data_IF_451702427112
#
_entry.id   IF_451702427112
#
_cell.length_a   1.000
_cell.length_b   1.000
_cell.length_c   1.000
_cell.angle_alpha   90.00
_cell.angle_beta   90.00
_cell.angle_gamma   90.00
#
_symmetry.space_group_name_H-M   'P 1'
#
loop_
_entity.id
_entity.type
_entity.pdbx_description
1 polymer ?
#
# COMPACT_ATOMS: atom_id res chain seq x y z
N UNK A 1 9.89 18.67 7.35
CA UNK A 1 10.12 17.78 8.87
C UNK A 1 11.09 17.89 9.88
N UNK A 2 11.79 19.08 9.53
CA UNK A 2 12.20 19.88 10.84
C UNK A 2 11.33 20.66 11.56
N UNK A 3 9.96 20.72 11.33
CA UNK A 3 9.47 21.78 12.30
C UNK A 3 8.20 20.38 13.10
N UNK A 4 8.56 19.55 12.97
CA UNK A 4 7.86 18.44 13.46
C UNK A 4 8.44 16.83 14.26
N UNK A 5 9.03 17.72 15.11
CA UNK A 5 9.83 16.29 15.58
C UNK A 5 8.68 14.69 16.10
N UNK A 6 9.18 13.86 15.58
CA UNK A 6 8.90 12.79 15.60
C UNK A 6 7.66 12.35 14.13
N UNK A 7 7.45 12.81 13.42
CA UNK A 7 7.21 12.46 12.21
C UNK A 7 8.35 12.44 11.60
N UNK A 8 7.86 11.13 10.70
CA UNK A 8 9.29 10.12 10.22
C UNK A 8 8.12 10.08 8.62
N UNK A 9 9.19 9.34 7.43
CA UNK A 9 8.47 9.27 6.32
C UNK A 9 8.84 8.16 5.76
N UNK A 10 8.49 6.70 5.03
CA UNK A 10 8.30 5.96 4.34
C UNK A 10 7.96 6.08 2.89
N UNK A 11 8.69 6.60 1.91
CA UNK A 11 7.92 7.24 0.58
C UNK A 11 8.34 6.53 -0.54
N UNK A 12 8.06 5.77 -1.40
CA UNK A 12 8.31 4.86 -2.80
C UNK A 12 9.27 5.57 -3.63
N UNK A 13 10.46 5.54 -4.03
CA UNK A 13 10.92 6.14 -5.06
C UNK A 13 11.00 5.72 -6.31
N UNK A 14 10.70 6.05 -7.61
CA UNK A 14 10.62 5.53 -8.82
C UNK A 14 11.74 4.78 -9.49
N UNK A 15 11.69 3.58 -10.17
CA UNK A 15 12.37 2.17 -10.47
C UNK A 15 13.61 3.12 -11.41
N UNK A 16 13.04 4.52 -11.99
CA UNK A 16 14.37 5.25 -12.67
C UNK A 16 14.90 5.66 -12.34
N UNK A 17 15.19 6.06 -10.52
CA UNK A 17 15.80 6.78 -9.83
C UNK A 17 17.46 6.62 -10.09
N UNK A 18 18.24 7.69 -9.75
CA UNK A 18 19.18 7.53 -9.86
C UNK A 18 20.12 6.92 -8.82
N UNK A 19 19.62 7.07 -7.37
CA UNK A 19 19.89 6.27 -6.38
C UNK A 19 19.98 4.91 -6.57
N UNK A 20 19.26 4.23 -7.20
CA UNK A 20 19.21 2.25 -7.73
C UNK A 20 20.40 2.02 -8.17
N UNK A 21 20.73 2.68 -8.68
CA UNK A 21 22.74 2.51 -9.62
C UNK A 21 23.46 2.76 -8.52
N UNK A 22 23.38 4.18 -7.99
CA UNK A 22 24.16 4.56 -7.54
C UNK A 22 24.51 3.94 -5.89
N UNK A 23 23.38 3.38 -5.48
CA UNK A 23 23.66 2.60 -4.01
C UNK A 23 23.32 1.20 -4.44
N UNK A 24 23.85 1.20 -5.40
CA UNK A 24 23.30 -0.84 -5.80
C UNK A 24 22.07 -1.83 -5.12
N UNK A 25 21.14 -0.92 -5.17
CA UNK A 25 19.90 -1.24 -4.73
C UNK A 25 18.86 -2.66 -5.39
N UNK A 26 19.82 -2.85 -6.40
CA UNK A 26 19.90 -4.11 -7.23
C UNK A 26 20.73 -5.67 -6.63
N UNK A 27 21.30 -5.19 -5.71
CA UNK A 27 22.29 -6.15 -5.17
C UNK A 27 21.41 -6.69 -3.69
N UNK A 28 20.69 -7.64 -3.89
CA UNK A 28 19.64 -8.26 -2.30
C UNK A 28 20.99 -8.69 -1.39
N UNK A 29 20.38 -8.50 0.16
CA UNK A 29 21.27 -8.29 0.99
C UNK A 29 20.42 -10.11 1.76
N UNK A 30 19.59 -10.72 1.27
CA UNK A 30 18.69 -11.76 1.58
C UNK A 30 17.31 -11.98 1.58
N UNK A 31 16.77 -12.28 1.61
CA UNK A 31 15.21 -13.07 1.69
C UNK A 31 14.33 -12.70 3.29
N UNK A 32 13.05 -11.94 3.05
CA UNK A 32 12.45 -11.46 3.90
C UNK A 32 11.40 -13.05 4.21
N UNK A 33 11.61 -13.24 5.58
CA UNK A 33 11.20 -14.35 6.18
C UNK A 33 9.71 -13.97 6.77
N UNK A 34 8.87 -14.72 6.67
CA UNK A 34 7.82 -14.89 7.29
C UNK A 34 6.24 -13.66 6.06
N UNK A 35 7.07 -13.68 4.55
CA UNK A 35 6.31 -13.09 3.91
C UNK A 35 5.36 -14.27 2.87
N UNK A 36 4.21 -13.93 2.95
CA UNK A 36 3.29 -14.91 1.27
C UNK A 36 4.21 -15.49 0.14
N UNK A 37 4.65 -14.71 0.08
CA UNK A 37 5.47 -14.39 -1.32
C UNK A 37 7.47 -14.60 -1.01
N UNK A 38 7.78 -14.89 -2.13
CA UNK A 38 9.44 -14.91 -1.96
C UNK A 38 9.58 -13.38 -2.05
N UNK A 39 10.33 -12.58 -1.09
CA UNK A 39 10.46 -11.47 -1.57
C UNK A 39 12.25 -10.96 -1.28
N UNK A 40 13.03 -11.20 -1.80
CA UNK A 40 14.56 -10.11 -1.66
C UNK A 40 14.41 -9.20 -1.19
N UNK A 41 15.70 -8.62 -0.71
CA UNK A 41 15.41 -7.38 -0.09
C UNK A 41 16.74 -7.23 0.06
N UNK A 42 17.14 -5.51 -0.27
CA UNK A 42 18.47 -4.53 0.11
C UNK A 42 18.27 -3.58 0.99
N UNK A 43 19.21 -2.94 1.96
CA UNK A 43 19.29 -1.67 2.72
C UNK A 43 20.42 -1.10 2.51
N UNK A 44 19.96 -0.08 2.19
CA UNK A 44 21.60 0.92 1.51
C UNK A 44 21.27 2.54 2.57
N UNK A 45 22.43 2.49 3.12
CA UNK A 45 22.09 4.55 3.54
C UNK A 45 23.13 4.82 2.43
N UNK A 46 22.28 5.97 2.24
CA UNK A 46 22.83 7.33 1.27
C UNK A 46 23.97 8.32 2.27
N UNK A 47 25.17 8.69 1.34
CA UNK A 47 25.44 9.95 2.13
C UNK A 47 24.60 10.61 3.15
N UNK A 48 23.94 11.79 2.35
CA UNK A 48 22.70 12.15 3.03
C UNK A 48 22.33 11.87 4.09
N UNK A 49 22.73 10.33 5.15
CA UNK A 49 21.98 9.78 5.92
C UNK A 49 20.56 9.04 5.98
N UNK A 50 19.91 9.63 5.04
CA UNK A 50 18.77 8.61 4.56
C UNK A 50 19.19 7.48 4.30
N UNK A 51 17.98 6.50 4.68
CA UNK A 51 17.90 4.90 4.09
C UNK A 51 16.78 4.76 3.39
N UNK A 52 17.44 3.58 1.97
CA UNK A 52 16.88 2.86 0.99
C UNK A 52 16.40 1.54 0.97
N UNK A 53 15.65 1.15 1.16
CA UNK A 53 15.11 0.34 0.86
C UNK A 53 14.65 -1.00 -0.69
N UNK A 54 15.16 -1.47 -0.69
CA UNK A 54 15.09 -2.23 -2.11
C UNK A 54 14.43 -3.72 -1.81
N UNK A 55 12.65 -3.85 -2.65
CA UNK A 55 12.44 -5.39 -2.68
C UNK A 55 12.49 -5.70 -3.90
N UNK A 56 12.27 -6.87 -3.78
CA UNK A 56 12.04 -8.10 -5.26
C UNK A 56 10.80 -9.05 -5.26
N UNK A 57 9.90 -8.78 -5.24
CA UNK A 57 8.69 -9.86 -4.62
C UNK A 57 8.23 -10.48 -6.08
N UNK A 58 8.28 -11.50 -6.21
CA UNK A 58 8.78 -12.75 -7.61
C UNK A 58 7.42 -13.46 -7.98
N UNK A 59 6.34 -12.92 -6.76
CA UNK A 59 4.75 -12.67 -7.50
C UNK A 59 4.61 -11.51 -8.60
N UNK A 60 4.90 -10.08 -8.01
CA UNK A 60 4.79 -9.17 -8.97
C UNK A 60 5.35 -9.21 -10.20
N UNK A 61 7.05 -10.14 -9.92
CA UNK A 61 7.65 -9.78 -10.82
C UNK A 61 6.96 -11.09 -12.24
N UNK A 62 6.51 -11.49 -11.64
CA UNK A 62 5.75 -12.64 -12.76
C UNK A 62 4.58 -12.05 -13.82
N UNK A 63 3.77 -11.41 -12.76
CA UNK A 63 2.44 -10.20 -13.14
C UNK A 63 2.93 -9.08 -14.01
N UNK A 64 4.10 -8.29 -13.54
CA UNK A 64 4.24 -7.03 -14.50
C UNK A 64 5.13 -7.63 -16.11
N UNK A 65 5.54 -8.63 -16.02
CA UNK A 65 6.25 -9.02 -16.55
C UNK A 65 5.32 -9.96 -17.88
N UNK A 66 3.96 -10.64 -17.42
CA UNK A 66 3.01 -10.75 -18.02
C UNK A 66 2.41 -9.88 -18.73
N UNK A 67 2.01 -9.19 -17.84
CA UNK A 67 1.34 -7.70 -18.20
C UNK A 67 2.19 -6.94 -19.48
N UNK A 68 3.79 -6.61 -19.21
CA UNK A 68 4.36 -6.20 -20.24
C UNK A 68 4.42 -6.83 -21.69
N UNK A 69 4.30 -8.07 -21.07
CA UNK A 69 4.74 -9.32 -22.48
C UNK A 69 3.00 -9.06 -23.80
N UNK A 70 1.95 -9.02 -22.62
CA UNK A 70 0.83 -9.29 -22.86
C UNK A 70 0.36 -8.18 -24.18
N UNK A 71 0.93 -6.77 -23.26
CA UNK A 71 0.74 -5.52 -23.69
C UNK A 71 1.27 -5.45 -25.32
N UNK A 72 2.21 -5.61 -25.14
CA UNK A 72 3.54 -5.57 -26.57
C UNK A 72 2.71 -6.34 -27.65
N UNK A 73 2.55 -7.90 -27.30
CA UNK A 73 2.20 -9.29 -28.41
C UNK A 73 0.49 -8.16 -29.03
N UNK A 74 -0.30 -7.38 -27.61
CA UNK A 74 -1.59 -6.94 -28.33
C UNK A 74 -0.88 -5.54 -29.58
N UNK A 75 -0.29 -4.99 -29.26
CA UNK A 75 0.57 -3.70 -30.56
C UNK A 75 1.39 -4.18 -31.31
N UNK A 76 1.59 -5.21 -31.14
CA UNK A 76 2.70 -6.09 -32.47
C UNK A 76 4.24 -4.79 -32.19
N UNK A 77 4.69 -4.77 -31.00
CA UNK A 77 5.27 -3.46 -31.05
C UNK A 77 6.66 -4.06 -29.55
N UNK A 78 6.79 -5.75 -29.74
CA UNK A 78 7.83 -6.06 -28.86
C UNK A 78 8.91 -5.44 -29.58
N UNK A 79 10.22 -5.15 -28.58
CA UNK A 79 11.75 -5.10 -28.83
C UNK A 79 12.34 -5.62 -27.62
N UNK A 80 13.17 -6.73 -27.69
CA UNK A 80 13.85 -7.44 -26.64
C UNK A 80 14.72 -6.47 -25.90
N UNK A 81 15.48 -5.03 -26.77
CA UNK A 81 16.34 -4.27 -26.26
C UNK A 81 15.61 -3.80 -24.67
N UNK A 82 14.51 -3.09 -24.97
CA UNK A 82 13.79 -2.45 -24.36
C UNK A 82 12.93 -3.57 -23.06
N UNK A 83 12.60 -5.01 -23.32
CA UNK A 83 12.35 -5.31 -22.68
C UNK A 83 13.61 -5.94 -21.66
N UNK A 84 14.51 -6.35 -22.31
CA UNK A 84 15.39 -6.76 -21.26
C UNK A 84 16.08 -5.36 -20.17
N UNK A 85 16.61 -4.45 -20.81
CA UNK A 85 16.43 -2.99 -19.72
C UNK A 85 14.95 -3.16 -19.03
N UNK A 86 13.92 -3.76 -18.66
CA UNK A 86 13.21 -3.56 -18.37
C UNK A 86 12.56 -4.55 -16.73
N UNK A 87 13.57 -6.20 -17.09
CA UNK A 87 13.53 -7.14 -16.68
C UNK A 87 13.65 -7.39 -15.37
N UNK A 88 15.22 -6.21 -15.08
CA UNK A 88 15.66 -6.58 -13.57
C UNK A 88 14.60 -5.88 -13.10
N UNK A 89 13.92 -4.82 -13.35
CA UNK A 89 13.28 -3.57 -12.77
C UNK A 89 11.54 -4.53 -12.70
N UNK A 90 11.33 -5.52 -13.33
CA UNK A 90 9.91 -6.00 -12.40
C UNK A 90 9.70 -6.46 -10.68
N UNK A 91 8.62 -6.62 -10.65
CA UNK A 91 8.89 -6.65 -9.18
C UNK A 91 9.46 -6.20 -8.02
N UNK A 92 10.34 -5.36 -8.26
CA UNK A 92 11.29 -3.86 -7.99
C UNK A 92 10.23 -2.97 -7.27
N UNK A 93 10.41 -3.06 -5.69
CA UNK A 93 9.40 -2.39 -5.06
C UNK A 93 11.01 -1.26 -4.41
N UNK A 94 11.17 0.42 -4.84
CA UNK A 94 12.15 0.92 -3.62
C UNK A 94 11.37 1.99 -2.87
N UNK A 95 12.02 2.30 -1.48
CA UNK A 95 11.58 2.93 -0.73
C UNK A 95 12.69 4.09 0.09
N UNK A 96 12.54 5.28 0.10
CA UNK A 96 13.60 5.96 1.03
C UNK A 96 12.93 6.54 2.50
N UNK A 97 13.41 6.51 3.47
CA UNK A 97 13.28 7.07 4.90
C UNK A 97 14.37 7.72 5.15
N UNK A 98 13.56 8.53 6.34
CA UNK A 98 14.52 9.24 7.43
C UNK A 98 15.65 8.61 8.20
N UNK A 99 14.17 7.24 8.96
CA UNK A 99 14.28 6.51 9.85
C UNK A 99 15.27 4.71 9.32
N UNK A 100 15.72 4.51 10.46
CA UNK A 100 16.77 3.41 10.16
C UNK A 100 15.98 1.89 10.51
N UNK A 101 14.94 1.52 9.65
CA UNK A 101 13.98 0.68 9.86
C UNK A 101 14.76 -0.89 9.82
N UNK A 102 13.81 -1.91 10.13
CA UNK A 102 14.45 -3.24 9.47
C UNK A 102 13.53 -3.25 8.23
N UNK A 103 14.15 -4.32 7.62
CA UNK A 103 13.66 -4.59 5.44
C UNK A 103 12.35 -5.07 6.13
N UNK A 104 12.06 -5.96 7.23
CA UNK A 104 11.09 -6.19 7.54
C UNK A 104 9.65 -5.34 7.72
N UNK A 105 10.23 -4.22 8.74
CA UNK A 105 9.19 -3.02 9.20
C UNK A 105 8.97 -2.19 7.85
N UNK A 106 10.32 -1.73 6.85
CA UNK A 106 9.37 -1.19 6.01
C UNK A 106 8.75 -1.38 4.99
N UNK A 107 8.63 -3.34 4.66
CA UNK A 107 8.05 -4.00 3.91
C UNK A 107 6.66 -4.00 4.32
N UNK A 108 6.24 -4.07 5.11
CA UNK A 108 4.80 -4.44 6.41
C UNK A 108 4.22 -2.43 6.50
N UNK A 109 5.08 -2.06 6.43
CA UNK A 109 4.71 -0.42 6.14
C UNK A 109 4.04 -0.39 4.80
N UNK A 110 4.75 -0.85 3.54
CA UNK A 110 4.16 -1.09 2.01
C UNK A 110 3.04 -1.63 1.94
N UNK A 111 2.85 -3.07 2.85
CA UNK A 111 1.66 -3.83 2.91
C UNK A 111 0.60 -2.79 3.47
N UNK A 112 0.37 -2.22 4.24
CA UNK A 112 -0.53 -1.57 4.84
C UNK A 112 -0.66 -0.13 3.98
N UNK A 113 -0.18 -0.28 3.21
CA UNK A 113 -0.53 1.08 1.82
C UNK A 113 -2.23 0.31 1.10
N UNK A 114 -2.45 -0.81 1.33
CA UNK A 114 -4.10 -1.22 0.55
C UNK A 114 -4.84 -0.64 1.61
N UNK A 115 -4.77 -0.52 2.88
CA UNK A 115 -5.61 -0.09 3.98
C UNK A 115 -5.61 1.58 3.36
N UNK A 116 -4.90 2.01 3.08
CA UNK A 116 -5.02 3.25 2.95
C UNK A 116 -6.13 3.57 1.24
N UNK A 117 -5.82 2.60 0.42
CA UNK A 117 -6.05 2.40 -0.62
C UNK A 117 -7.88 2.24 -0.93
N UNK A 118 -7.94 1.44 0.47
CA UNK A 118 -9.06 0.92 0.36
C UNK A 118 -9.78 1.86 1.61
N UNK A 119 -9.45 2.92 2.20
CA UNK A 119 -9.91 3.93 2.97
C UNK A 119 -10.40 5.40 1.89
N UNK A 120 -9.65 5.40 1.01
CA UNK A 120 -10.13 6.86 -0.41
C UNK A 120 -10.61 5.96 -0.86
N UNK A 121 -10.85 4.77 -1.21
CA UNK A 121 -12.52 4.23 -2.14
C UNK A 121 -13.59 4.26 -1.01
N UNK A 122 -13.47 4.30 -0.15
CA UNK A 122 -14.59 4.26 0.22
C UNK A 122 -15.04 5.27 0.62
N UNK A 123 -14.03 6.38 1.06
CA UNK A 123 -14.58 7.96 1.20
C UNK A 123 -15.04 8.12 -0.16
N UNK A 124 -14.17 7.95 -1.30
CA UNK A 124 -15.24 8.47 -2.64
C UNK A 124 -15.85 7.83 -2.79
N UNK A 125 -16.43 6.62 -2.17
CA UNK A 125 -17.68 5.75 -2.69
C UNK A 125 -19.08 6.93 -2.24
N UNK A 126 -18.55 6.98 -0.32
CA UNK A 126 -19.40 7.57 0.22
C UNK A 126 -19.83 9.03 -0.68
N UNK A 127 -18.90 9.55 -1.74
CA UNK A 127 -19.61 10.86 -2.18
C UNK A 127 -20.74 10.72 -2.83
N UNK A 128 -21.50 9.85 -2.74
CA UNK A 128 -22.70 10.11 -3.15
C UNK A 128 -23.46 10.86 -2.14
N UNK A 129 -22.62 11.00 -1.01
CA UNK A 129 -22.93 12.66 -0.67
C UNK A 129 -22.57 13.71 -1.18
N UNK A 130 -21.54 13.63 -1.93
CA UNK A 130 -21.69 14.76 -2.99
C UNK A 130 -23.18 15.57 -3.40
N UNK A 131 -24.21 15.28 -3.64
CA UNK A 131 -25.33 15.08 -3.86
C UNK A 131 -26.25 15.61 -2.61
N UNK A 132 -25.21 15.72 -1.45
CA UNK A 132 -25.69 16.36 -0.15
C UNK A 132 -26.19 18.04 -0.67
N UNK A 133 -27.28 18.44 -0.13
CA UNK A 133 -28.03 19.45 -0.65
C UNK A 133 -27.79 20.02 0.92
N UNK A 134 -26.44 20.16 1.03
CA UNK A 134 -26.14 20.53 2.19
C UNK A 134 -25.88 21.79 1.66
N UNK A 135 -26.45 23.34 2.46
CA UNK A 135 -26.56 24.78 2.12
C UNK A 135 -25.80 25.16 2.68
N UNK A 136 -24.49 25.13 3.42
CA UNK A 136 -23.91 25.43 4.09
C UNK A 136 -22.79 25.33 4.52
N UNK A 137 -21.58 25.90 4.40
CA UNK A 137 -20.15 25.46 5.07
C UNK A 137 -19.82 24.69 6.24
N UNK A 138 -20.46 24.91 7.17
CA UNK A 138 -20.51 24.11 8.43
C UNK A 138 -20.90 22.67 8.13
N UNK A 139 -21.69 22.65 7.47
CA UNK A 139 -22.42 21.56 7.27
C UNK A 139 -21.77 20.47 6.61
N UNK A 140 -20.88 21.46 5.60
CA UNK A 140 -19.99 20.93 4.91
C UNK A 140 -18.69 20.15 5.45
N UNK A 141 -18.29 20.42 6.49
CA UNK A 141 -17.03 20.80 7.35
C UNK A 141 -17.82 19.29 8.39
N UNK A 142 -18.82 19.51 8.71
CA UNK A 142 -19.24 18.51 9.95
C UNK A 142 -19.42 17.44 8.80
N UNK A 143 -20.37 16.89 7.93
CA UNK A 143 -20.03 16.02 6.83
C UNK A 143 -18.71 15.22 6.81
N UNK A 144 -18.19 15.89 6.17
CA UNK A 144 -16.67 15.76 5.79
C UNK A 144 -15.70 15.18 7.04
N UNK A 145 -16.30 15.84 8.25
CA UNK A 145 -15.47 14.81 9.86
C UNK A 145 -15.37 13.69 10.05
N UNK A 146 -17.10 13.77 10.14
CA UNK A 146 -18.01 11.99 10.02
C UNK A 146 -17.58 11.62 9.40
N UNK A 147 -17.51 11.22 8.19
CA UNK A 147 -16.79 10.72 6.82
C UNK A 147 -15.40 10.40 6.95
N UNK A 148 -14.73 11.30 7.62
CA UNK A 148 -13.36 10.52 8.34
C UNK A 148 -12.90 10.11 9.29
N UNK A 149 -13.91 10.56 10.23
CA UNK A 149 -14.14 9.80 11.67
C UNK A 149 -14.88 7.79 11.40
N UNK A 150 -15.64 7.60 10.53
CA UNK A 150 -15.92 6.60 9.89
C UNK A 150 -14.85 5.73 9.10
N UNK A 151 -14.21 6.47 8.27
CA UNK A 151 -13.16 5.59 7.67
C UNK A 151 -12.13 5.16 8.24
N UNK A 152 -11.63 5.88 9.39
CA UNK A 152 -10.63 6.14 10.81
C UNK A 152 -11.31 4.24 11.54
N UNK A 153 -12.27 4.34 11.62
CA UNK A 153 -13.09 3.25 12.16
C UNK A 153 -13.20 2.23 11.57
N UNK A 154 -13.75 2.17 10.17
CA UNK A 154 -13.37 1.08 9.31
C UNK A 154 -12.15 0.43 8.85
N UNK A 155 -11.33 1.41 9.02
CA UNK A 155 -9.52 0.93 8.57
C UNK A 155 -9.15 0.02 9.93
N UNK A 156 -9.70 0.67 10.77
CA UNK A 156 -9.43 -0.12 12.18
C UNK A 156 -9.92 -1.52 12.38
N UNK A 157 -11.18 -1.46 11.97
CA UNK A 157 -11.96 -2.80 11.85
C UNK A 157 -11.63 -3.92 10.78
N UNK A 158 -11.35 -3.44 9.31
CA UNK A 158 -10.48 -4.27 8.53
C UNK A 158 -9.11 -4.41 8.83
N UNK A 159 -8.32 -4.26 9.56
CA UNK A 159 -6.77 -4.29 9.82
C UNK A 159 -7.07 -5.66 11.48
N UNK A 160 -7.82 -4.73 12.44
CA UNK A 160 -8.53 -6.00 13.01
C UNK A 160 -8.74 -7.48 12.56
N UNK A 161 -9.43 -7.47 11.52
CA UNK A 161 -10.61 -8.65 10.73
C UNK A 161 -9.19 -9.24 9.87
N UNK A 162 -8.30 -8.84 9.85
CA UNK A 162 -7.04 -9.12 8.95
C UNK A 162 -6.38 -9.97 9.93
N UNK A 163 -6.03 -9.08 10.58
CA UNK A 163 -5.03 -9.60 12.08
C UNK A 163 -5.67 -10.94 12.68
N UNK A 164 -6.92 -11.37 12.54
CA UNK A 164 -7.87 -12.55 13.00
C UNK A 164 -7.70 -13.57 11.72
N UNK A 165 -7.34 -13.31 10.84
CA UNK A 165 -7.55 -14.21 9.69
C UNK A 165 -9.25 -14.10 9.40
N UNK A 166 -10.09 -13.33 9.78
CA UNK A 166 -11.60 -12.96 9.64
C UNK A 166 -11.76 -13.08 7.78
N UNK A 167 -11.12 -12.12 7.10
CA UNK A 167 -10.82 -11.69 5.48
C UNK A 167 -10.64 -13.28 4.57
N UNK A 168 -9.85 -13.45 5.58
CA UNK A 168 -10.07 -14.83 4.76
C UNK A 168 -11.19 -15.95 3.92
N UNK A 169 -11.92 -15.70 5.14
CA UNK A 169 -13.03 -16.30 4.64
C UNK A 169 -14.50 -15.43 4.70
N UNK A 170 -14.70 -14.76 5.21
CA UNK A 170 -15.66 -13.22 4.97
C UNK A 170 -15.20 -12.16 4.18
N UNK A 171 -15.78 -11.81 3.43
CA UNK A 171 -16.13 -10.34 3.37
C UNK A 171 -16.37 -8.83 4.04
N UNK A 172 -15.54 -8.22 3.63
CA UNK A 172 -16.02 -6.84 4.56
C UNK A 172 -17.44 -7.03 5.17
N UNK A 173 -18.04 -6.92 3.92
CA UNK A 173 -19.50 -6.16 4.23
C UNK A 173 -20.28 -7.66 4.99
N UNK A 174 -20.37 -8.42 4.80
CA UNK A 174 -20.57 -9.54 5.73
C UNK A 174 -20.25 -10.02 7.03
N UNK A 175 -18.90 -9.64 7.52
CA UNK A 175 -18.70 -9.00 8.70
C UNK A 175 -19.48 -7.59 9.10
N UNK A 176 -19.62 -7.15 8.49
CA UNK A 176 -20.79 -5.71 9.34
C UNK A 176 -22.11 -6.09 9.33
N UNK A 177 -22.61 -7.28 8.36
CA UNK A 177 -24.42 -7.50 8.49
C UNK A 177 -24.48 -8.25 9.33
N UNK A 178 -23.19 -9.09 9.82
CA UNK A 178 -23.12 -9.95 11.32
C UNK A 178 -22.98 -9.09 12.28
N UNK A 179 -22.06 -8.31 12.66
CA UNK A 179 -21.90 -7.40 14.05
C UNK A 179 -23.38 -6.20 13.96
N UNK A 180 -24.36 -6.21 12.86
CA UNK A 180 -25.79 -5.20 13.10
C UNK A 180 -26.84 -6.27 13.63
N UNK A 181 -26.64 -7.57 12.97
CA UNK A 181 -27.24 -8.68 13.48
C UNK A 181 -26.96 -8.85 14.89
N UNK A 182 -25.78 -9.25 15.61
CA UNK A 182 -25.45 -9.19 16.80
C UNK A 182 -25.76 -7.94 17.58
N UNK A 183 -25.31 -6.53 17.04
CA UNK A 183 -26.12 -5.69 17.58
C UNK A 183 -27.44 -5.45 18.48
N UNK A 184 -28.19 -5.41 17.18
CA UNK A 184 -29.83 -5.76 17.51
C UNK A 184 -30.52 -6.84 18.53
N UNK A 185 -29.43 -8.11 17.83
CA UNK A 185 -30.26 -8.97 19.38
C UNK A 185 -29.57 -8.70 20.86
N UNK A 186 -28.64 -7.78 20.70
CA UNK A 186 -27.99 -7.47 21.94
C UNK A 186 -28.87 -6.20 23.00
N UNK A 187 -29.27 -5.49 22.27
CA UNK A 187 -30.18 -4.07 21.90
C UNK A 187 -31.65 -4.63 22.27
N UNK A 188 -32.42 -5.34 22.20
CA UNK A 188 -33.64 -5.80 21.99
C UNK A 188 -33.68 -6.56 23.44
N UNK A 189 -32.61 -6.95 24.54
CA UNK A 189 -32.83 -7.43 25.62
C UNK A 189 -32.79 -6.22 26.85
#
# INVERSE_FOLDING_TARGET
LKQHPGLHFLTPVRRNDVNIEKLELLKFDGVLAGTKQQVLYAKRKSVSGRFFYSFKDTGLESSEQKDYLNHRLRHNDFNNENYLGKKEKFGLIVFESDQDLSPKSAYLCYQDRWLLELMFKKYKSNEQLVDSRVQSDFSVWGSEFVNFLATVITAKMVKKADEKKLLDKFTYGELLDELEHIWRKTAAK
#
